data_IF_040305748547
#
_entry.id   IF_040305748547
#
_cell.length_a   1.000
_cell.length_b   1.000
_cell.length_c   1.000
_cell.angle_alpha   90.00
_cell.angle_beta   90.00
_cell.angle_gamma   90.00
#
_symmetry.space_group_name_H-M   'P 1'
#
loop_
_entity.id
_entity.type
_entity.pdbx_description
1 polymer ?
#
# COMPACT_ATOMS: atom_id res chain seq x y z
N UNK A 1 8.18 13.71 -23.00
CA UNK A 1 7.94 12.45 -22.49
C UNK A 1 7.09 12.35 -21.45
N UNK A 2 6.24 11.46 -21.79
CA UNK A 2 4.87 11.21 -20.55
C UNK A 2 5.35 10.62 -19.35
N UNK A 3 4.97 10.73 -18.30
CA UNK A 3 5.20 10.27 -16.97
C UNK A 3 4.19 9.02 -16.84
N UNK A 4 4.27 8.09 -16.68
CA UNK A 4 3.16 6.94 -16.41
C UNK A 4 3.40 6.73 -15.31
N UNK A 5 1.90 6.89 -14.53
CA UNK A 5 1.59 6.46 -12.88
C UNK A 5 0.93 5.44 -12.60
N UNK A 6 1.47 4.68 -12.03
CA UNK A 6 1.26 3.79 -11.55
C UNK A 6 0.33 3.74 -10.11
N UNK A 7 -0.73 2.97 -9.93
CA UNK A 7 -1.48 2.47 -8.78
C UNK A 7 -1.35 1.26 -8.25
N UNK A 8 -1.11 0.71 -6.84
CA UNK A 8 -1.46 -0.36 -6.04
C UNK A 8 -2.15 -0.63 -4.79
N UNK A 9 -2.95 -1.16 -4.58
CA UNK A 9 -3.62 -0.92 -3.33
C UNK A 9 -3.14 -2.23 -2.83
N UNK A 10 -3.60 -2.32 -1.21
CA UNK A 10 -3.46 -3.35 -0.12
C UNK A 10 -4.02 -3.18 1.28
N UNK A 11 -3.64 -4.21 1.92
CA UNK A 11 -3.92 -3.79 3.58
C UNK A 11 -2.66 -3.70 4.40
N UNK A 12 -1.44 -4.76 3.76
CA UNK A 12 0.18 -3.78 4.36
C UNK A 12 -0.24 -4.07 5.80
N UNK A 13 -0.90 -4.90 6.30
CA UNK A 13 -0.93 -5.14 7.67
C UNK A 13 0.29 -5.77 7.93
N UNK A 14 0.53 -6.11 9.25
CA UNK A 14 1.97 -6.21 9.42
C UNK A 14 3.02 -6.62 8.71
N UNK A 15 3.69 -5.25 8.37
CA UNK A 15 4.33 -5.15 7.34
C UNK A 15 5.77 -5.64 6.71
N UNK A 16 6.03 -6.66 5.92
CA UNK A 16 7.06 -7.52 6.09
C UNK A 16 7.76 -7.12 4.78
N UNK A 17 8.98 -7.96 4.59
CA UNK A 17 9.55 -7.99 3.19
C UNK A 17 8.22 -7.99 1.65
N UNK A 18 7.76 -8.73 1.84
CA UNK A 18 6.40 -9.45 0.90
C UNK A 18 6.24 -8.24 0.40
N UNK A 19 5.53 -7.39 1.31
CA UNK A 19 4.65 -5.77 1.09
C UNK A 19 6.01 -4.78 0.17
N UNK A 20 6.92 -4.98 0.97
CA UNK A 20 7.99 -4.17 0.21
C UNK A 20 8.59 -4.51 -1.17
N UNK A 21 8.39 -6.03 -1.43
CA UNK A 21 9.11 -6.39 -2.77
C UNK A 21 8.00 -6.35 -4.22
N UNK A 22 6.38 -6.08 -3.22
CA UNK A 22 5.56 -5.89 -4.31
C UNK A 22 5.25 -4.12 -4.64
N UNK A 23 6.08 -3.33 -3.56
CA UNK A 23 5.61 -2.10 -4.23
C UNK A 23 7.32 -1.84 -5.29
N UNK A 24 7.99 -2.36 -4.71
CA UNK A 24 9.18 -2.11 -5.57
C UNK A 24 9.16 -2.64 -7.10
N UNK A 25 8.43 -4.14 -6.74
CA UNK A 25 8.01 -4.66 -8.58
C UNK A 25 6.94 -3.49 -9.02
N UNK A 26 6.01 -2.78 -8.19
CA UNK A 26 4.98 -1.68 -8.92
C UNK A 26 5.96 -0.59 -9.31
N UNK A 27 6.95 -0.34 -8.88
CA UNK A 27 7.12 0.88 -8.91
C UNK A 27 8.24 0.97 -10.31
N UNK A 28 8.99 -0.71 -10.71
CA UNK A 28 9.63 -0.91 -12.11
C UNK A 28 8.56 -0.29 -12.81
N UNK A 29 7.87 -0.47 -13.27
CA UNK A 29 6.53 -0.03 -14.12
C UNK A 29 6.02 0.93 -14.09
N UNK A 30 6.67 2.03 -13.65
CA UNK A 30 5.89 3.61 -13.86
C UNK A 30 6.68 4.23 -13.38
N UNK A 31 6.61 5.91 -13.51
CA UNK A 31 8.16 6.73 -13.00
C UNK A 31 7.41 7.01 -11.43
N UNK A 32 5.86 7.10 -11.48
CA UNK A 32 5.03 7.69 -10.21
C UNK A 32 4.19 7.28 -9.94
N UNK A 33 4.51 6.42 -8.22
CA UNK A 33 3.36 5.20 -8.01
C UNK A 33 2.67 5.65 -6.73
N UNK A 34 1.61 5.61 -6.82
CA UNK A 34 0.43 5.74 -6.13
C UNK A 34 0.15 4.30 -4.92
N UNK A 35 0.20 4.17 -3.88
CA UNK A 35 -0.08 3.29 -2.99
C UNK A 35 -1.43 3.54 -2.06
N UNK A 36 -2.55 2.69 -2.52
CA UNK A 36 -3.42 2.66 -1.31
C UNK A 36 -3.38 1.94 -0.52
N UNK A 37 -4.24 1.96 0.77
CA UNK A 37 -4.21 1.29 2.02
C UNK A 37 -5.53 1.27 1.90
N UNK A 38 -5.96 0.18 2.44
CA UNK A 38 -6.95 -0.49 2.45
C UNK A 38 -7.76 -0.42 3.58
N UNK A 39 -9.04 0.45 4.10
CA UNK A 39 -9.25 0.77 5.28
C UNK A 39 -9.83 -0.45 6.61
N UNK A 40 -9.87 -0.38 7.61
CA UNK A 40 -9.88 -1.63 8.54
C UNK A 40 -11.64 -2.18 7.74
N UNK A 41 -12.13 -1.38 8.05
CA UNK A 41 -14.14 -1.99 7.24
C UNK A 41 -14.14 -2.29 6.28
N UNK A 42 -13.08 -2.05 5.12
CA UNK A 42 -13.14 -2.98 4.07
C UNK A 42 -12.26 -4.02 4.13
N UNK A 43 -11.43 -3.92 4.70
CA UNK A 43 -10.79 -5.31 4.77
C UNK A 43 -11.90 -6.58 5.83
N UNK A 44 -12.08 -5.80 6.86
CA UNK A 44 -13.19 -7.03 7.72
C UNK A 44 -14.57 -7.44 6.69
N UNK A 45 -14.98 -6.70 5.57
CA UNK A 45 -16.44 -7.03 4.64
C UNK A 45 -15.98 -8.12 4.02
N UNK A 46 -14.44 -8.35 3.35
CA UNK A 46 -14.35 -9.74 2.80
C UNK A 46 -13.44 -10.32 3.16
N UNK A 47 -12.59 -10.08 4.24
CA UNK A 47 -11.91 -11.39 5.20
C UNK A 47 -12.35 -11.62 6.03
N UNK A 48 -13.66 -10.98 6.28
CA UNK A 48 -14.27 -11.34 7.37
C UNK A 48 -13.29 -11.43 9.51
N UNK A 49 -12.10 -10.93 9.09
CA UNK A 49 -11.49 -9.93 10.41
C UNK A 49 -10.68 -8.96 10.25
N UNK A 50 -10.64 -8.04 11.15
CA UNK A 50 -10.02 -6.94 11.09
C UNK A 50 -8.68 -7.27 10.91
N UNK A 51 -8.02 -6.00 10.53
CA UNK A 51 -6.45 -5.96 10.58
C UNK A 51 -5.84 -6.03 12.02
N UNK A 52 -4.86 -6.51 12.29
CA UNK A 52 -3.99 -6.47 13.55
C UNK A 52 -3.22 -5.31 13.82
N UNK A 53 -2.70 -4.54 13.17
CA UNK A 53 -2.34 -3.02 12.20
C UNK A 53 -3.36 -2.47 11.85
N UNK A 54 -3.84 -1.17 12.94
CA UNK A 54 -4.82 -0.27 12.49
C UNK A 54 -4.59 0.59 11.50
N UNK A 55 -5.56 1.03 10.88
CA UNK A 55 -5.18 2.00 9.22
C UNK A 55 -3.85 2.99 9.25
N UNK A 56 -4.18 3.80 10.36
CA UNK A 56 -3.33 4.91 11.13
C UNK A 56 -2.01 4.31 10.46
N UNK A 57 -1.69 3.15 11.50
CA UNK A 57 -0.24 2.91 11.61
C UNK A 57 0.15 1.77 10.28
N UNK A 58 -0.80 1.57 9.46
CA UNK A 58 -0.19 1.23 8.54
C UNK A 58 0.08 1.80 7.26
N UNK A 59 -0.78 3.07 7.50
CA UNK A 59 -0.59 4.59 6.33
C UNK A 59 0.98 4.49 7.04
N UNK A 60 1.33 4.62 7.92
CA UNK A 60 2.30 5.59 8.16
C UNK A 60 3.70 5.01 7.81
N UNK A 61 3.26 3.03 8.51
CA UNK A 61 4.37 2.52 7.62
C UNK A 61 4.84 2.77 6.32
N UNK A 62 3.57 2.92 5.55
CA UNK A 62 3.94 2.52 3.86
C UNK A 62 4.01 4.32 3.75
N UNK A 63 3.73 5.24 4.13
CA UNK A 63 4.44 6.29 3.83
C UNK A 63 5.96 6.60 3.80
N UNK A 64 6.16 6.03 5.20
CA UNK A 64 7.85 5.95 5.07
C UNK A 64 8.73 5.07 4.13
N UNK A 65 7.91 4.67 2.94
CA UNK A 65 8.97 3.93 2.19
C UNK A 65 8.60 4.76 1.03
N UNK A 66 9.84 5.56 0.34
CA UNK A 66 10.54 6.79 -0.42
C UNK A 66 10.19 5.91 -1.92
N UNK A 67 9.72 5.05 -1.82
CA UNK A 67 9.25 4.37 -3.05
C UNK A 67 7.59 4.54 -3.58
N UNK A 68 7.11 4.84 -2.71
CA UNK A 68 5.29 5.09 -2.73
C UNK A 68 5.00 6.34 -2.06
N UNK A 69 4.02 6.91 -3.08
CA UNK A 69 2.94 8.22 -3.12
C UNK A 69 1.98 7.41 -2.08
N UNK A 70 1.53 7.72 -0.90
CA UNK A 70 0.29 7.29 -0.01
C UNK A 70 -1.41 7.83 -0.02
N UNK A 71 -1.95 7.21 -0.99
CA UNK A 71 -3.17 7.52 -1.00
C UNK A 71 -4.22 6.58 -0.46
N UNK A 72 -5.46 6.96 0.59
CA UNK A 72 -6.03 6.54 1.40
C UNK A 72 -7.67 6.47 1.28
#
# INVERSE_FOLDING_TARGET
MEKKIGYTQGTFDMFHIGHLNLIRNAKKHCDYLIVGVNADDLVESYKNKRPIVPLEERAEIVRAIRLSLIHI
#
